data_IF_130690173730
#
_entry.id   IF_130690173730
#
_cell.length_a   1.000
_cell.length_b   1.000
_cell.length_c   1.000
_cell.angle_alpha   90.00
_cell.angle_beta   90.00
_cell.angle_gamma   90.00
#
_symmetry.space_group_name_H-M   'P 1'
#
loop_
_entity.id
_entity.type
_entity.pdbx_description
1 polymer ?
#
# COMPACT_ATOMS: atom_id res chain seq x y z
N UNK A 1 77.83 34.14 3.96
CA UNK A 1 77.30 34.26 4.83
C UNK A 1 75.67 34.40 4.29
N UNK A 2 75.42 35.27 3.60
CA UNK A 2 73.70 35.34 2.59
C UNK A 2 73.29 34.15 2.67
N UNK A 3 74.15 32.95 1.59
CA UNK A 3 73.27 31.65 1.15
C UNK A 3 73.33 30.87 2.35
N UNK A 4 73.60 30.61 3.84
CA UNK A 4 72.94 30.25 5.03
C UNK A 4 71.61 30.70 5.13
N UNK A 5 71.29 32.14 5.46
CA UNK A 5 70.04 32.74 5.60
C UNK A 5 69.02 32.25 5.24
N UNK A 6 69.26 31.95 3.59
CA UNK A 6 68.15 31.97 2.24
C UNK A 6 67.70 30.17 2.69
N UNK A 7 69.00 29.47 3.13
CA UNK A 7 68.66 28.20 3.35
C UNK A 7 67.79 27.76 4.28
N UNK A 8 68.19 28.87 5.57
CA UNK A 8 67.34 28.63 6.96
C UNK A 8 65.91 28.83 6.78
N UNK A 9 65.56 30.49 6.17
CA UNK A 9 64.09 30.44 5.42
C UNK A 9 63.80 29.33 5.10
N UNK A 10 64.06 29.24 4.18
CA UNK A 10 63.38 27.95 3.44
C UNK A 10 63.24 26.61 3.82
N UNK A 11 64.06 26.24 4.99
CA UNK A 11 63.58 25.01 5.60
C UNK A 11 62.83 25.33 6.71
N UNK A 12 62.28 26.64 7.18
CA UNK A 12 61.24 26.87 8.26
C UNK A 12 60.41 26.87 7.68
N UNK A 13 60.21 27.12 6.14
CA UNK A 13 58.99 27.46 5.75
C UNK A 13 58.61 25.91 5.09
N UNK A 14 59.14 24.77 5.18
CA UNK A 14 59.10 23.73 4.83
C UNK A 14 58.29 22.70 6.04
N UNK A 15 58.66 23.29 7.25
CA UNK A 15 58.52 22.41 8.91
C UNK A 15 56.99 22.91 9.06
N UNK A 16 56.88 24.11 8.73
CA UNK A 16 55.17 25.07 8.74
C UNK A 16 54.20 24.92 7.96
N UNK A 17 54.66 24.27 6.63
CA UNK A 17 53.44 23.24 6.07
C UNK A 17 52.93 22.06 5.69
N UNK A 18 53.76 21.01 6.48
CA UNK A 18 53.63 20.28 6.90
C UNK A 18 52.20 19.91 7.90
N UNK A 19 52.51 20.70 9.16
CA UNK A 19 51.33 20.81 10.18
C UNK A 19 50.06 20.80 9.81
N UNK A 20 49.82 21.28 8.46
CA UNK A 20 47.90 22.07 8.03
C UNK A 20 47.84 20.55 7.23
N UNK A 21 48.01 19.77 6.69
CA UNK A 21 48.07 18.39 6.15
C UNK A 21 46.97 17.52 6.94
N UNK A 22 47.54 17.40 8.61
CA UNK A 22 46.85 16.67 8.77
C UNK A 22 45.76 17.02 10.29
N UNK A 23 45.46 18.28 9.53
CA UNK A 23 43.95 19.34 10.51
C UNK A 23 42.56 18.66 9.82
N UNK A 24 42.86 18.48 8.43
CA UNK A 24 41.94 18.35 7.35
C UNK A 24 40.88 17.07 7.79
N UNK A 25 41.53 16.38 7.90
CA UNK A 25 40.96 14.55 8.17
C UNK A 25 39.87 14.52 9.52
N UNK A 26 39.07 15.34 8.60
CA UNK A 26 37.82 14.93 10.21
C UNK A 26 37.40 13.74 9.59
N UNK A 27 37.58 12.50 10.40
CA UNK A 27 36.30 11.72 9.64
C UNK A 27 35.17 12.20 9.78
N UNK A 28 34.55 12.51 8.15
CA UNK A 28 33.52 12.66 7.85
C UNK A 28 32.98 11.18 7.77
N UNK A 29 32.20 10.97 8.94
CA UNK A 29 31.27 10.01 8.97
C UNK A 29 30.01 9.78 8.32
N UNK A 30 30.30 8.72 7.56
CA UNK A 30 29.86 7.76 6.19
C UNK A 30 28.51 7.99 6.33
N UNK A 31 27.34 8.49 7.31
CA UNK A 31 26.09 8.38 8.06
C UNK A 31 25.31 8.34 6.54
N UNK A 32 25.01 7.31 5.45
CA UNK A 32 24.08 7.28 5.05
C UNK A 32 22.92 7.10 5.74
N UNK A 33 22.10 8.83 5.76
CA UNK A 33 20.45 8.69 6.15
C UNK A 33 20.34 7.96 4.96
N UNK A 34 19.77 6.48 5.39
CA UNK A 34 18.71 5.96 4.22
C UNK A 34 17.55 7.17 4.50
N UNK A 35 17.16 8.05 3.34
CA UNK A 35 16.13 8.75 3.28
C UNK A 35 14.85 7.70 3.00
N UNK A 36 14.07 7.38 4.23
CA UNK A 36 13.32 6.36 3.85
C UNK A 36 11.73 7.14 3.44
N UNK A 37 11.00 7.28 2.36
CA UNK A 37 9.77 7.86 1.80
C UNK A 37 8.76 7.25 3.07
N UNK A 38 8.38 8.35 3.95
CA UNK A 38 7.37 8.41 4.63
C UNK A 38 6.47 7.82 4.62
N UNK A 39 6.07 7.06 3.13
CA UNK A 39 5.28 6.35 2.57
C UNK A 39 5.36 5.08 3.21
N UNK A 40 6.22 4.42 3.30
CA UNK A 40 6.67 3.49 3.34
C UNK A 40 6.11 2.90 5.22
N UNK A 41 5.89 4.15 5.68
CA UNK A 41 5.75 4.02 7.46
C UNK A 41 4.46 3.76 7.08
N UNK A 42 3.63 3.81 6.33
CA UNK A 42 2.21 3.49 6.41
C UNK A 42 1.81 3.15 5.80
N UNK A 43 2.41 1.94 4.68
CA UNK A 43 2.25 1.30 4.14
C UNK A 43 2.12 0.05 5.04
N UNK A 44 2.76 -0.58 5.66
CA UNK A 44 2.67 -1.89 7.00
C UNK A 44 1.49 -1.73 7.09
N UNK A 45 0.58 -1.45 7.55
CA UNK A 45 -0.68 -1.18 8.09
C UNK A 45 -1.75 -1.31 7.49
N UNK A 46 -1.51 -1.48 5.73
CA UNK A 46 -2.73 -1.37 5.05
C UNK A 46 -2.50 -2.59 4.26
N UNK A 47 -1.11 -3.02 3.95
CA UNK A 47 -1.03 -4.71 3.35
C UNK A 47 -1.95 -5.80 3.88
N UNK A 48 -2.26 -6.31 3.44
CA UNK A 48 -3.44 -7.12 4.10
C UNK A 48 -1.88 -8.72 3.40
N UNK A 49 -1.86 -9.58 4.43
CA UNK A 49 -1.31 -10.66 3.76
C UNK A 49 -1.69 -11.64 2.96
N UNK A 50 -0.97 -12.13 2.55
CA UNK A 50 -1.23 -13.38 1.72
C UNK A 50 -2.50 -14.06 2.01
N UNK A 51 -2.68 -14.10 3.30
CA UNK A 51 -3.29 -14.97 3.73
C UNK A 51 -4.48 -14.53 4.17
N UNK A 52 -5.02 -13.70 4.46
CA UNK A 52 -5.84 -12.56 4.37
C UNK A 52 -6.10 -12.28 3.01
N UNK A 53 -6.07 -12.18 1.91
CA UNK A 53 -5.75 -11.99 0.73
C UNK A 53 -6.80 -13.00 -0.09
N UNK A 54 -6.29 -14.15 0.06
CA UNK A 54 -7.01 -15.86 -0.12
C UNK A 54 -8.41 -15.17 0.63
N UNK A 55 -7.84 -15.21 2.48
CA UNK A 55 -9.94 -15.64 2.86
C UNK A 55 -10.48 -14.42 2.31
N UNK A 56 -10.59 -13.38 1.70
CA UNK A 56 -11.01 -12.28 1.27
C UNK A 56 -11.93 -12.48 -0.12
N UNK A 57 -11.19 -13.22 -0.98
CA UNK A 57 -11.45 -13.69 -2.02
C UNK A 57 -12.59 -14.86 -1.98
N UNK A 58 -11.47 -15.73 -1.41
CA UNK A 58 -13.06 -16.83 -1.05
C UNK A 58 -14.75 -16.49 -0.42
N UNK A 59 -14.43 -15.67 1.27
CA UNK A 59 -15.24 -15.09 1.07
C UNK A 59 -16.24 -13.99 0.27
N UNK A 60 -15.45 -13.54 -0.75
CA UNK A 60 -16.63 -12.84 -1.92
C UNK A 60 -17.19 -13.80 -2.82
N UNK A 61 -16.19 -15.01 -2.91
CA UNK A 61 -17.04 -15.81 -4.21
C UNK A 61 -18.36 -16.87 -2.91
N UNK A 62 -18.44 -17.14 -2.04
CA UNK A 62 -19.14 -17.11 -1.46
C UNK A 62 -20.48 -17.03 -0.84
N UNK A 63 -20.15 -15.20 -0.69
CA UNK A 63 -21.40 -14.36 -0.77
C UNK A 63 -22.03 -14.53 -2.21
N UNK A 64 -21.39 -14.35 -3.05
CA UNK A 64 -21.90 -14.81 -4.69
C UNK A 64 -22.85 -15.76 -5.05
N UNK A 65 -21.90 -16.93 -4.58
CA UNK A 65 -22.45 -18.24 -4.60
C UNK A 65 -24.17 -17.93 -3.33
N UNK A 66 -24.33 -17.40 -2.46
CA UNK A 66 -25.46 -17.50 -1.82
C UNK A 66 -26.34 -16.30 -2.36
N UNK A 67 -25.91 -15.29 -3.06
CA UNK A 67 -26.74 -13.75 -3.55
C UNK A 67 -27.49 -15.00 -5.09
N UNK A 68 -26.86 -15.51 -5.76
CA UNK A 68 -26.96 -16.21 -6.92
C UNK A 68 -28.44 -17.59 -6.03
N UNK A 69 -28.12 -17.90 -5.36
CA UNK A 69 -29.16 -18.93 -4.62
C UNK A 69 -30.82 -18.33 -4.29
N UNK A 70 -30.15 -17.02 -3.72
CA UNK A 70 -31.19 -16.18 -3.08
C UNK A 70 -32.07 -15.85 -4.22
N UNK A 71 -30.98 -15.33 -5.75
CA UNK A 71 -32.07 -14.88 -6.87
C UNK A 71 -32.83 -16.23 -7.47
N UNK A 72 -32.08 -17.51 -7.75
CA UNK A 72 -33.10 -18.68 -8.40
C UNK A 72 -34.15 -19.03 -7.35
N UNK A 73 -34.38 -18.77 -5.84
CA UNK A 73 -35.48 -19.27 -5.09
C UNK A 73 -36.41 -17.72 -5.47
N UNK A 74 -36.72 -16.87 -5.47
CA UNK A 74 -37.52 -15.98 -6.37
C UNK A 74 -38.26 -15.77 -7.23
N UNK A 75 -39.51 -15.67 -6.95
CA UNK A 75 -40.64 -15.60 -7.92
C UNK A 75 -39.54 -13.89 -8.64
N UNK A 76 -39.00 -14.23 -9.92
CA UNK A 76 -39.20 -13.03 -11.03
C UNK A 76 -39.00 -13.57 -12.25
N UNK A 77 -39.11 -12.54 -13.32
CA UNK A 77 -39.18 -13.27 -14.82
C UNK A 77 -37.44 -13.53 -15.03
N UNK A 78 -37.43 -14.21 -16.03
CA UNK A 78 -36.40 -14.62 -16.10
C UNK A 78 -35.03 -13.19 -16.81
N UNK A 79 -35.66 -12.54 -17.70
CA UNK A 79 -35.57 -11.30 -17.86
C UNK A 79 -34.50 -10.58 -16.88
N UNK A 80 -35.58 -10.15 -15.90
CA UNK A 80 -34.73 -9.92 -14.50
C UNK A 80 -33.82 -10.35 -13.95
N UNK A 81 -33.68 -11.81 -13.86
CA UNK A 81 -33.40 -12.81 -13.15
C UNK A 81 -31.53 -12.69 -13.77
N UNK A 82 -31.51 -12.89 -15.39
CA UNK A 82 -30.17 -11.95 -15.84
C UNK A 82 -29.98 -11.42 -16.22
N UNK A 83 -30.24 -10.30 -15.78
CA UNK A 83 -29.54 -8.44 -15.61
C UNK A 83 -29.39 -8.95 -13.92
N UNK A 84 -29.88 -9.36 -12.80
CA UNK A 84 -29.36 -9.36 -11.98
C UNK A 84 -27.94 -10.68 -11.21
N UNK A 85 -27.83 -11.53 -12.31
CA UNK A 85 -27.21 -12.34 -12.21
C UNK A 85 -25.65 -11.89 -12.50
N UNK A 86 -26.18 -10.31 -14.15
CA UNK A 86 -25.11 -10.11 -14.70
C UNK A 86 -24.43 -8.93 -13.85
N UNK A 87 -25.67 -8.45 -13.00
CA UNK A 87 -25.01 -7.45 -12.16
C UNK A 87 -24.13 -7.72 -11.00
N UNK A 88 -24.62 -9.00 -10.69
CA UNK A 88 -23.76 -9.61 -9.45
C UNK A 88 -22.60 -10.19 -9.48
N UNK A 89 -22.28 -10.48 -11.21
CA UNK A 89 -20.90 -10.88 -11.56
C UNK A 89 -19.81 -9.56 -11.76
N UNK A 90 -20.22 -8.31 -12.02
CA UNK A 90 -19.79 -7.17 -11.70
C UNK A 90 -19.53 -6.85 -10.47
N UNK A 91 -20.53 -6.54 -9.63
CA UNK A 91 -20.64 -6.21 -8.47
C UNK A 91 -21.32 -7.19 -7.25
N UNK A 92 -20.24 -7.65 -6.64
CA UNK A 92 -20.83 -8.89 -5.79
C UNK A 92 -21.36 -8.40 -4.78
N UNK A 93 -21.33 -7.03 -4.39
CA UNK A 93 -21.85 -6.44 -3.20
C UNK A 93 -22.84 -5.29 -3.69
N UNK A 94 -23.77 -5.64 -4.96
CA UNK A 94 -24.95 -5.02 -5.41
C UNK A 94 -26.01 -4.19 -5.06
N UNK A 95 -25.97 -3.19 -4.09
CA UNK A 95 -27.56 -2.70 -3.74
C UNK A 95 -28.51 -2.68 -4.39
N UNK A 96 -28.48 -3.05 -5.67
CA UNK A 96 -29.92 -2.94 -6.62
C UNK A 96 -30.52 -4.56 -6.51
N UNK A 97 -29.04 -5.52 -6.29
CA UNK A 97 -29.59 -7.15 -6.12
C UNK A 97 -29.96 -7.06 -5.11
N UNK A 98 -29.17 -6.54 -3.56
CA UNK A 98 -29.85 -6.38 -2.52
C UNK A 98 -31.29 -6.36 -2.08
N UNK A 99 -31.79 -5.73 -3.23
CA UNK A 99 -32.96 -4.38 -2.60
C UNK A 99 -34.02 -5.34 -3.44
N UNK A 100 -33.61 -5.88 -4.37
CA UNK A 100 -34.66 -7.15 -4.82
C UNK A 100 -34.58 -8.08 -3.94
N UNK A 101 -33.47 -8.68 -3.63
CA UNK A 101 -33.60 -9.77 -3.01
C UNK A 101 -34.36 -9.53 -1.75
N UNK A 102 -34.36 -8.33 -0.89
CA UNK A 102 -35.29 -7.93 0.24
C UNK A 102 -36.36 -7.37 0.47
N UNK A 103 -36.81 -7.24 -0.79
CA UNK A 103 -38.34 -6.80 -1.16
C UNK A 103 -39.07 -8.14 -1.86
N UNK A 104 -38.64 -9.44 -1.88
CA UNK A 104 -39.55 -10.36 -2.12
C UNK A 104 -39.12 -11.48 -0.46
N UNK A 105 -38.11 -11.41 0.30
CA UNK A 105 -38.15 -12.64 1.10
C UNK A 105 -38.44 -11.65 2.22
N UNK A 106 -39.10 -10.32 2.56
CA UNK A 106 -39.24 -9.75 3.41
C UNK A 106 -40.98 -10.15 3.75
N UNK A 107 -41.60 -10.88 4.88
CA UNK A 107 -42.47 -11.85 5.26
C UNK A 107 -43.92 -10.83 4.97
N UNK A 108 -43.51 -9.20 4.88
CA UNK A 108 -44.75 -7.94 5.37
C UNK A 108 -45.39 -7.91 3.82
N UNK A 109 -45.14 -9.04 2.69
CA UNK A 109 -46.06 -8.14 1.96
C UNK A 109 -46.95 -9.40 1.58
N UNK A 110 -47.46 -10.22 1.74
CA UNK A 110 -48.52 -11.28 2.58
C UNK A 110 -49.85 -10.57 2.79
N UNK A 111 -49.66 -9.46 4.06
CA UNK A 111 -50.82 -8.96 4.51
C UNK A 111 -51.12 -8.14 3.57
N UNK A 112 -51.80 -7.99 2.55
CA UNK A 112 -53.02 -7.06 2.02
C UNK A 112 -52.96 -7.31 0.47
N UNK A 113 -54.36 -8.66 0.92
CA UNK A 113 -55.28 -9.16 0.07
C UNK A 113 -56.62 -8.90 0.75
#
# INVERSE_FOLDING_TARGET
MKKITILGGVLLCFIMSVSTVHAQDSPQSDVRVKQRMLLNQFESDYVLTANERVALKQARLAYQYRMKELLDSIDISEGKRRRLLQELKRNPLSEKVQAVIANHISPDKNIEQ
#
